data_IF_818548959023
#
_entry.id   IF_818548959023
#
_cell.length_a   1.000
_cell.length_b   1.000
_cell.length_c   1.000
_cell.angle_alpha   90.00
_cell.angle_beta   90.00
_cell.angle_gamma   90.00
#
_symmetry.space_group_name_H-M   'P 1'
#
loop_
_entity.id
_entity.type
_entity.pdbx_description
1 polymer ?
#
# COMPACT_ATOMS: atom_id res chain seq x y z
N UNK A 1 -17.72 -12.10 -43.21
CA UNK A 1 -15.64 -11.86 -43.18
C UNK A 1 -15.63 -10.34 -42.75
N UNK A 2 -15.50 -10.44 -41.11
CA UNK A 2 -14.70 -10.69 -40.11
C UNK A 2 -13.61 -9.88 -40.18
N UNK A 3 -13.18 -9.09 -39.12
CA UNK A 3 -13.42 -9.53 -37.30
C UNK A 3 -13.54 -8.15 -37.09
N UNK A 4 -14.28 -7.98 -35.84
CA UNK A 4 -14.32 -6.94 -34.91
C UNK A 4 -12.48 -6.83 -34.23
N UNK A 5 -11.84 -5.97 -34.19
CA UNK A 5 -11.09 -5.53 -33.34
C UNK A 5 -11.47 -4.86 -32.11
N UNK A 6 -12.02 -5.52 -31.02
CA UNK A 6 -12.16 -5.21 -29.68
C UNK A 6 -10.95 -4.81 -29.14
N UNK A 7 -10.21 -4.11 -29.32
CA UNK A 7 -9.35 -3.86 -28.33
C UNK A 7 -9.52 -4.17 -26.88
N UNK A 8 -9.25 -5.10 -25.75
CA UNK A 8 -9.42 -5.40 -24.57
C UNK A 8 -8.65 -4.39 -23.95
N UNK A 9 -8.95 -3.40 -23.55
CA UNK A 9 -8.78 -2.51 -22.37
C UNK A 9 -9.61 -3.56 -21.55
N UNK A 10 -8.83 -4.63 -20.69
CA UNK A 10 -9.44 -5.17 -19.65
C UNK A 10 -9.72 -4.56 -18.56
N UNK A 11 -10.65 -3.87 -18.26
CA UNK A 11 -11.41 -3.12 -17.13
C UNK A 11 -10.88 -4.32 -16.32
N UNK A 12 -9.99 -3.99 -15.29
CA UNK A 12 -9.54 -4.73 -14.14
C UNK A 12 -10.64 -4.96 -13.00
N UNK A 13 -11.77 -5.06 -13.64
CA UNK A 13 -13.07 -5.85 -13.03
C UNK A 13 -13.14 -7.29 -12.20
N UNK A 14 -13.22 -8.13 -11.30
CA UNK A 14 -12.80 -9.01 -10.60
C UNK A 14 -12.05 -9.23 -9.83
N UNK A 15 -11.17 -8.02 -9.33
CA UNK A 15 -10.24 -8.28 -7.87
C UNK A 15 -10.77 -8.29 -6.96
N UNK A 16 -9.97 -9.33 -6.17
CA UNK A 16 -10.75 -9.51 -4.70
C UNK A 16 -10.78 -8.73 -3.48
N UNK A 17 -11.60 -8.82 -2.79
CA UNK A 17 -12.09 -7.28 -1.96
C UNK A 17 -11.34 -8.20 -0.88
N UNK A 18 -10.53 -7.09 -0.33
CA UNK A 18 -9.83 -7.32 1.16
C UNK A 18 -9.79 -5.94 1.68
N UNK A 19 -10.29 -6.71 3.19
CA UNK A 19 -10.44 -5.37 4.28
C UNK A 19 -9.31 -6.08 5.47
N UNK A 20 -8.63 -4.66 5.85
CA UNK A 20 -7.53 -5.25 7.23
C UNK A 20 -8.22 -4.40 8.19
N UNK A 21 -8.55 -4.87 9.69
CA UNK A 21 -9.09 -4.43 10.70
C UNK A 21 -7.62 -3.97 11.73
N UNK A 22 -6.54 -4.37 11.38
CA UNK A 22 -5.17 -4.28 12.04
C UNK A 22 -3.84 -4.88 10.78
N UNK A 23 -3.07 -3.84 11.49
CA UNK A 23 -1.38 -4.23 10.25
C UNK A 23 -1.10 -5.21 10.32
N UNK A 24 -1.81 -6.41 11.44
CA UNK A 24 -1.38 -7.87 11.33
C UNK A 24 -2.03 -8.89 10.73
N UNK A 25 -3.14 -8.13 10.32
CA UNK A 25 -4.00 -9.18 9.00
C UNK A 25 -3.17 -8.63 7.90
N UNK A 26 -3.07 -7.80 7.48
CA UNK A 26 -2.01 -7.61 5.92
C UNK A 26 -0.48 -8.36 6.11
N UNK A 27 -0.03 -8.78 7.42
CA UNK A 27 1.25 -9.13 7.71
C UNK A 27 1.22 -11.06 7.31
N UNK A 28 -0.07 -11.57 7.55
CA UNK A 28 -1.09 -12.74 7.96
C UNK A 28 -1.26 -12.91 6.48
N UNK A 29 -1.57 -11.93 5.33
CA UNK A 29 -2.04 -11.99 4.60
C UNK A 29 -0.78 -12.40 3.54
N UNK A 30 -0.06 -11.39 3.67
CA UNK A 30 1.57 -11.56 2.99
C UNK A 30 2.31 -12.87 3.19
N UNK A 31 2.43 -13.38 4.47
CA UNK A 31 2.75 -14.78 5.06
C UNK A 31 1.87 -15.61 4.06
N UNK A 32 0.18 -16.11 4.12
CA UNK A 32 -0.12 -16.74 3.07
C UNK A 32 0.15 -17.01 1.84
N UNK A 33 0.19 -16.08 1.12
CA UNK A 33 0.30 -15.72 -0.27
C UNK A 33 1.80 -16.01 -0.76
N UNK A 34 3.19 -15.76 0.49
CA UNK A 34 4.26 -16.66 0.65
C UNK A 34 3.97 -17.74 0.27
N UNK A 35 2.99 -18.43 1.56
CA UNK A 35 3.30 -19.91 1.47
C UNK A 35 2.75 -21.14 0.54
N UNK A 36 1.94 -20.08 0.31
CA UNK A 36 0.64 -20.77 -1.02
C UNK A 36 1.18 -20.23 -2.49
N UNK A 37 1.71 -19.13 -3.03
CA UNK A 37 2.13 -19.29 -3.89
C UNK A 37 0.69 -18.11 -4.78
N UNK A 38 0.87 -17.27 -5.52
CA UNK A 38 0.01 -16.39 -6.01
C UNK A 38 -0.04 -15.98 -7.53
N UNK A 39 -0.92 -15.90 -8.21
CA UNK A 39 -1.18 -15.45 -9.51
C UNK A 39 -1.39 -13.91 -9.47
N UNK A 40 -0.10 -12.98 -9.94
CA UNK A 40 -0.30 -11.79 -9.93
C UNK A 40 -0.71 -11.09 -10.77
N UNK A 41 -2.20 -10.38 -10.85
CA UNK A 41 -3.26 -9.50 -11.51
C UNK A 41 -2.62 -8.03 -11.50
N UNK A 42 -2.22 -7.56 -11.07
CA UNK A 42 -1.25 -6.05 -10.98
C UNK A 42 -0.14 -6.13 -11.99
N UNK A 43 0.67 -4.85 -11.37
CA UNK A 43 2.03 -4.59 -12.06
C UNK A 43 3.22 -4.93 -11.11
N UNK A 44 2.85 -5.22 -10.25
CA UNK A 44 3.92 -5.45 -8.72
C UNK A 44 3.37 -6.58 -8.29
N UNK A 45 5.01 -7.57 -8.26
CA UNK A 45 4.71 -8.65 -7.95
C UNK A 45 4.93 -8.99 -5.83
N UNK A 46 4.58 -10.14 -5.26
CA UNK A 46 4.37 -9.66 -3.47
C UNK A 46 5.56 -8.90 -3.12
N UNK A 47 7.45 -9.08 -3.38
CA UNK A 47 7.97 -8.38 -2.81
C UNK A 47 8.12 -6.93 -3.28
N UNK A 48 7.72 -6.68 -4.41
CA UNK A 48 7.46 -5.02 -4.55
C UNK A 48 6.32 -4.52 -4.20
N UNK A 49 5.33 -5.15 -3.79
CA UNK A 49 3.96 -4.81 -2.99
C UNK A 49 4.87 -4.78 -1.65
N UNK A 50 5.31 -5.79 -0.97
CA UNK A 50 6.17 -5.56 0.75
C UNK A 50 7.18 -4.14 0.58
N UNK A 51 7.71 -3.92 -0.48
CA UNK A 51 8.72 -2.91 -0.11
C UNK A 51 7.93 -1.52 -0.08
N UNK A 52 7.00 -1.32 -1.18
CA UNK A 52 6.21 -0.28 -1.74
C UNK A 52 5.76 0.27 -0.10
N UNK A 53 4.86 -0.88 0.78
CA UNK A 53 4.03 -0.57 2.28
C UNK A 53 5.48 -0.37 3.00
N UNK A 54 6.19 -0.83 2.94
CA UNK A 54 7.74 -0.24 4.16
C UNK A 54 8.07 1.37 3.64
N UNK A 55 8.18 1.09 2.34
CA UNK A 55 8.17 2.77 2.36
C UNK A 55 7.34 3.49 2.28
N UNK A 56 5.76 3.23 2.30
CA UNK A 56 4.90 4.53 2.88
C UNK A 56 4.89 4.81 4.30
N UNK A 57 5.33 3.96 4.88
CA UNK A 57 4.64 3.46 5.94
C UNK A 57 5.99 3.39 7.16
N UNK A 58 7.60 3.63 6.65
CA UNK A 58 8.69 3.62 7.48
C UNK A 58 9.04 4.98 7.62
N UNK A 59 8.62 6.38 6.78
CA UNK A 59 8.65 7.26 6.75
C UNK A 59 8.01 8.03 8.03
N UNK A 60 6.60 8.10 8.79
CA UNK A 60 5.91 8.09 9.58
C UNK A 60 6.93 8.28 11.16
N UNK A 61 7.95 6.92 11.08
CA UNK A 61 8.63 6.99 12.22
C UNK A 61 10.03 7.49 11.89
N UNK A 62 10.91 7.50 10.79
CA UNK A 62 12.03 7.91 10.37
C UNK A 62 12.32 9.04 9.84
N UNK A 63 10.85 9.49 9.35
CA UNK A 63 10.82 11.18 8.58
C UNK A 63 10.84 11.07 7.15
N UNK A 64 10.16 12.34 6.67
CA UNK A 64 10.06 12.75 5.14
C UNK A 64 11.02 13.49 4.41
N UNK A 65 11.76 13.40 3.27
CA UNK A 65 12.56 14.52 2.57
C UNK A 65 11.85 15.96 3.06
N UNK A 66 12.60 16.63 3.35
CA UNK A 66 11.97 18.18 3.64
C UNK A 66 11.30 18.77 2.87
N UNK A 67 11.62 18.28 1.15
CA UNK A 67 11.00 18.99 0.08
C UNK A 67 9.57 18.29 -0.07
N UNK A 68 9.28 17.14 0.25
CA UNK A 68 8.09 16.73 0.43
C UNK A 68 7.10 17.63 1.56
N UNK A 69 7.32 18.70 2.33
CA UNK A 69 6.84 19.36 3.17
C UNK A 69 6.28 21.05 2.48
N UNK A 70 7.07 21.30 1.39
CA UNK A 70 6.72 22.42 0.71
C UNK A 70 5.38 22.49 0.21
N UNK A 71 4.38 21.72 0.41
CA UNK A 71 3.26 21.91 0.32
C UNK A 71 2.07 21.59 1.62
N UNK A 72 2.77 22.03 2.74
CA UNK A 72 1.88 22.35 4.05
C UNK A 72 1.06 23.14 4.07
N UNK A 73 0.98 24.30 3.51
CA UNK A 73 -0.21 25.14 3.44
C UNK A 73 -1.01 24.94 2.67
N UNK A 74 -1.36 23.58 1.93
CA UNK A 74 -2.06 22.77 1.46
C UNK A 74 -3.07 21.69 2.41
N UNK A 75 -2.71 21.48 3.26
CA UNK A 75 -2.64 20.51 4.36
C UNK A 75 -4.31 20.37 4.68
N UNK A 76 -4.85 21.71 5.23
CA UNK A 76 -6.19 21.98 5.40
C UNK A 76 -7.13 21.31 4.48
N UNK A 77 -7.05 21.52 3.27
CA UNK A 77 -7.66 21.47 1.86
C UNK A 77 -7.69 19.84 1.79
N UNK A 78 -6.17 19.22 1.81
CA UNK A 78 -6.21 17.75 1.92
C UNK A 78 -6.54 17.27 2.40
N UNK A 79 -6.79 17.51 3.73
CA UNK A 79 -7.34 16.47 4.44
C UNK A 79 -9.14 16.75 4.60
N UNK A 80 -9.06 17.83 4.26
CA UNK A 80 -10.99 17.96 4.49
C UNK A 80 -11.17 17.08 3.09
N UNK A 81 -10.51 17.29 2.02
CA UNK A 81 -11.16 16.61 0.73
C UNK A 81 -11.20 14.89 0.19
N UNK A 82 -9.54 14.54 0.82
CA UNK A 82 -8.97 13.28 0.31
C UNK A 82 -8.98 12.26 1.58
N UNK A 83 -8.39 12.78 2.64
CA UNK A 83 -8.17 12.07 3.64
C UNK A 83 -9.49 11.03 4.09
N UNK A 84 -10.76 11.72 4.11
CA UNK A 84 -12.02 10.81 4.81
C UNK A 84 -12.23 9.63 3.36
N UNK A 85 -11.96 9.65 2.32
CA UNK A 85 -12.12 9.22 0.80
C UNK A 85 -10.74 7.44 0.94
N UNK A 86 -9.27 8.34 1.56
CA UNK A 86 -8.56 7.30 1.28
C UNK A 86 -8.44 6.69 2.45
N UNK A 87 -9.22 6.72 4.04
CA UNK A 87 -10.05 6.04 4.97
C UNK A 87 -11.08 4.62 4.74
N UNK A 88 -11.37 5.25 3.91
CA UNK A 88 -12.54 4.62 2.82
C UNK A 88 -12.27 3.42 2.03
N UNK A 89 -11.12 3.44 1.41
CA UNK A 89 -10.36 2.82 0.06
C UNK A 89 -10.68 3.24 -1.11
N UNK A 90 -11.76 4.83 -0.81
CA UNK A 90 -11.22 4.86 -2.37
C UNK A 90 -10.24 5.73 -3.00
N UNK A 91 -9.18 4.70 -3.12
CA UNK A 91 -7.97 5.85 -3.49
C UNK A 91 -7.62 5.50 -4.73
N UNK A 92 -7.43 6.80 -5.35
CA UNK A 92 -7.60 7.33 -6.65
C UNK A 92 -6.63 6.27 -7.61
N UNK A 93 -7.49 5.69 -8.91
CA UNK A 93 -7.06 4.88 -9.57
C UNK A 93 -6.58 5.79 -10.52
N UNK A 94 -4.98 4.92 -11.29
CA UNK A 94 -4.38 5.42 -12.74
C UNK A 94 -3.27 7.07 -12.31
N UNK A 95 -3.24 7.46 -11.02
CA UNK A 95 -2.59 7.89 -10.44
C UNK A 95 -1.01 7.81 -10.34
N UNK A 96 -0.10 7.86 -11.20
CA UNK A 96 1.24 7.66 -10.99
C UNK A 96 2.20 7.71 -9.48
N UNK A 97 2.79 6.62 -9.20
CA UNK A 97 3.34 6.53 -7.96
C UNK A 97 4.32 7.50 -7.92
N UNK A 98 4.74 8.01 -7.09
CA UNK A 98 5.69 8.97 -6.75
C UNK A 98 6.98 8.11 -6.99
N UNK A 99 8.42 8.28 -7.34
CA UNK A 99 9.51 7.70 -7.58
C UNK A 99 10.33 7.18 -6.86
N UNK A 100 9.67 7.82 -5.69
CA UNK A 100 11.17 7.87 -4.21
C UNK A 100 10.53 6.17 -3.42
N UNK A 101 8.64 6.08 -3.99
CA UNK A 101 8.23 4.56 -3.38
C UNK A 101 7.96 3.97 -4.76
N UNK A 102 8.23 3.96 -5.82
CA UNK A 102 8.24 2.94 -6.80
C UNK A 102 9.45 1.74 -6.23
N UNK A 103 9.16 0.67 -5.97
CA UNK A 103 10.01 -0.30 -5.79
C UNK A 103 10.76 -1.34 -6.64
N UNK A 104 11.93 -1.25 -6.30
CA UNK A 104 12.76 -1.81 -7.59
C UNK A 104 12.17 -2.91 -7.82
N UNK A 105 12.50 -3.74 -9.14
CA UNK A 105 12.68 -4.41 -10.34
C UNK A 105 13.11 -6.00 -10.14
N UNK A 106 14.28 -6.32 -9.06
CA UNK A 106 14.66 -7.10 -8.79
C UNK A 106 14.49 -7.56 -6.96
N UNK A 107 13.68 -7.84 -7.06
CA UNK A 107 13.34 -8.41 -5.38
C UNK A 107 13.02 -9.86 -4.61
N UNK A 108 13.46 -9.88 -4.03
CA UNK A 108 13.13 -11.26 -3.57
C UNK A 108 11.50 -11.01 -2.20
N UNK A 109 10.27 -12.23 -2.83
CA UNK A 109 9.45 -12.41 -1.66
C UNK A 109 9.47 -12.47 -0.90
N UNK A 110 10.44 -13.63 -0.28
CA UNK A 110 10.60 -14.32 1.04
C UNK A 110 11.01 -13.21 2.01
N UNK A 111 12.41 -12.09 1.14
CA UNK A 111 12.80 -10.90 2.14
C UNK A 111 12.18 -10.57 2.46
N UNK A 112 11.25 -9.08 1.05
CA UNK A 112 10.55 -8.40 1.39
C UNK A 112 9.32 -8.61 2.35
N UNK A 113 8.99 -9.54 2.39
CA UNK A 113 7.76 -10.22 2.96
C UNK A 113 8.16 -9.64 5.03
N UNK A 114 9.85 -10.43 5.17
CA UNK A 114 9.95 -10.05 6.43
C UNK A 114 10.00 -8.53 6.69
N UNK A 115 10.42 -7.66 5.50
CA UNK A 115 10.97 -6.41 5.98
C UNK A 115 9.50 -5.64 6.49
N UNK A 116 8.45 -5.87 5.51
CA UNK A 116 7.34 -5.45 5.74
C UNK A 116 6.77 -6.17 7.44
N UNK A 117 7.15 -7.08 7.68
CA UNK A 117 6.47 -7.45 8.98
C UNK A 117 7.65 -6.78 9.81
N UNK A 118 9.00 -6.62 9.52
CA UNK A 118 9.37 -5.88 10.59
C UNK A 118 9.58 -4.60 10.81
N UNK A 119 8.44 -3.78 9.86
CA UNK A 119 8.13 -2.49 9.48
C UNK A 119 7.00 -2.30 10.11
N UNK A 120 5.87 -3.22 10.27
CA UNK A 120 4.44 -3.35 10.92
C UNK A 120 4.70 -3.25 12.44
N UNK A 121 6.17 -4.31 12.67
CA UNK A 121 6.37 -4.59 14.31
C UNK A 121 6.80 -3.05 15.12
N UNK A 122 7.62 -2.31 14.37
CA UNK A 122 8.34 -1.48 14.45
C UNK A 122 7.52 -0.15 14.70
N UNK A 123 6.34 0.14 13.85
CA UNK A 123 5.27 0.81 14.07
C UNK A 123 4.23 0.91 15.13
N UNK A 124 4.31 -1.04 15.26
CA UNK A 124 3.21 -1.20 16.52
C UNK A 124 4.25 -0.73 17.41
N UNK A 125 5.59 -0.72 17.94
CA UNK A 125 5.85 -0.86 18.79
C UNK A 125 6.39 0.75 19.17
N UNK A 126 5.93 1.80 18.16
CA UNK A 126 6.52 3.01 18.58
C UNK A 126 6.16 3.90 19.85
N UNK A 127 6.42 4.61 21.05
CA UNK A 127 5.63 5.16 21.90
C UNK A 127 5.88 6.52 21.89
N UNK A 128 6.47 7.31 20.61
CA UNK A 128 6.93 8.60 20.30
C UNK A 128 5.84 9.24 19.69
N UNK A 129 6.00 10.61 18.91
CA UNK A 129 5.47 11.36 18.11
C UNK A 129 5.63 10.74 16.51
N UNK A 130 4.58 10.95 15.51
CA UNK A 130 5.34 10.95 13.89
C UNK A 130 5.63 12.06 13.32
N UNK A 131 6.82 11.87 12.51
CA UNK A 131 6.42 12.50 11.76
C UNK A 131 5.29 13.46 10.42
N UNK A 132 5.48 14.26 10.01
CA UNK A 132 4.37 15.15 9.32
C UNK A 132 4.27 14.46 7.96
N UNK A 133 3.12 13.97 7.94
CA UNK A 133 2.70 13.25 6.47
C UNK A 133 2.33 14.34 5.35
N UNK A 134 3.33 14.39 4.01
CA UNK A 134 3.63 15.14 2.95
C UNK A 134 2.43 15.34 2.82
N UNK A 135 1.09 15.06 2.53
CA UNK A 135 -0.46 15.18 1.90
C UNK A 135 -1.00 15.69 2.91
N UNK A 136 -1.12 15.73 4.66
CA UNK A 136 -1.80 15.52 5.53
C UNK A 136 -1.52 16.14 6.57
N UNK A 137 -0.33 16.41 7.14
CA UNK A 137 0.18 17.24 7.96
C UNK A 137 0.36 16.12 9.39
N UNK A 138 0.43 16.36 10.70
CA UNK A 138 0.69 15.01 11.40
C UNK A 138 -1.03 14.29 11.73
N UNK A 139 -1.04 13.06 11.85
CA UNK A 139 -1.74 12.24 11.79
C UNK A 139 -1.30 11.09 13.59
N UNK A 140 -2.74 10.94 13.90
CA UNK A 140 -2.62 10.10 14.86
C UNK A 140 -2.20 8.68 14.59
N UNK A 141 -2.09 7.57 15.81
CA UNK A 141 -1.80 6.25 15.21
C UNK A 141 -3.10 5.57 14.68
N UNK A 142 -3.70 6.26 15.05
CA UNK A 142 -4.98 5.32 14.69
C UNK A 142 -5.57 5.42 13.39
N UNK A 143 -5.02 6.91 12.71
CA UNK A 143 -5.32 7.13 11.47
C UNK A 143 -4.45 7.02 10.43
N UNK A 144 -3.31 6.36 11.37
CA UNK A 144 -1.82 6.32 10.35
C UNK A 144 -2.45 4.69 9.75
N UNK A 145 -2.80 3.58 11.41
CA UNK A 145 -2.82 2.42 11.01
C UNK A 145 -4.08 2.62 10.19
N UNK A 146 -5.83 3.13 10.06
CA UNK A 146 -6.17 2.91 9.08
C UNK A 146 -5.91 3.10 7.79
N UNK A 147 -4.69 4.28 7.39
CA UNK A 147 -4.06 4.51 6.05
C UNK A 147 -3.46 3.03 5.52
N UNK A 148 -2.79 2.92 6.32
CA UNK A 148 -1.78 1.40 5.98
C UNK A 148 -2.30 0.30 5.70
N UNK A 149 -3.54 0.00 6.45
CA UNK A 149 -4.43 -1.19 6.69
C UNK A 149 -5.02 -0.93 5.21
N UNK A 150 -5.70 0.20 5.28
CA UNK A 150 -6.26 0.36 3.51
C UNK A 150 -5.69 0.10 2.72
N UNK A 151 -4.25 0.88 2.71
CA UNK A 151 -3.62 0.44 1.44
C UNK A 151 -2.59 -0.70 1.35
N UNK A 152 -2.50 -1.20 2.24
CA UNK A 152 -2.64 -3.20 2.03
C UNK A 152 -3.25 -3.36 1.57
N UNK A 153 -4.46 -3.59 1.79
CA UNK A 153 -5.88 -3.69 1.07
C UNK A 153 -5.65 -3.75 -0.36
N UNK A 154 -5.70 -2.39 -0.67
CA UNK A 154 -5.28 -1.85 -2.07
C UNK A 154 -4.44 -2.69 -3.29
N UNK A 155 -3.17 -2.98 -2.69
CA UNK A 155 -2.38 -3.67 -3.17
C UNK A 155 -2.14 -5.02 -3.08
N UNK A 156 -2.52 -5.60 -2.29
CA UNK A 156 -2.52 -7.13 -1.11
C UNK A 156 -4.02 -7.67 -2.79
N UNK A 157 -4.42 -6.83 -2.76
CA UNK A 157 -6.00 -7.88 -4.08
C UNK A 157 -5.79 -7.52 -5.33
N UNK A 158 -4.38 -7.41 -5.89
CA UNK A 158 -3.69 -7.50 -6.99
C UNK A 158 -2.87 -8.92 -7.21
N UNK A 159 -3.21 -9.40 -5.66
CA UNK A 159 -2.51 -10.86 -5.65
C UNK A 159 -3.38 -12.05 -5.66
N UNK A 160 -3.62 -12.86 -6.41
CA UNK A 160 -4.45 -14.17 -5.92
C UNK A 160 -4.25 -15.01 -5.52
N UNK A 161 -4.09 -15.67 -4.11
CA UNK A 161 -4.08 -16.93 -3.83
C UNK A 161 -3.89 -18.26 -4.91
N UNK A 162 -2.77 -18.90 -4.56
CA UNK A 162 -2.92 -19.97 -5.36
C UNK A 162 -3.31 -21.10 -4.34
N UNK A 163 -4.90 -21.54 -5.26
CA UNK A 163 -5.70 -22.90 -4.08
C UNK A 163 -4.65 -23.66 -3.42
N UNK A 164 -4.23 -24.11 -2.39
CA UNK A 164 -3.76 -25.39 -1.71
C UNK A 164 -4.34 -26.71 -2.73
N UNK A 165 -3.20 -27.08 -3.10
CA UNK A 165 -3.97 -28.02 -3.89
C UNK A 165 -3.96 -29.47 -2.95
#
# INVERSE_FOLDING_TARGET
MGEEIEETGAMIEDLRELKFERLEDAVAEVESLLRTGYTQRGKWNLAQICRHLSLVQDPALDGYPKWMLIYAPLWPVMRRLFLPRLLKGDSPQGIPTTPIFVPAADLADAVEAEHFAQSVTRFKAHEGPYHWHPGFGRLDRETLETVYTTHAAHHLRFLEPQADG
#
